data_IF_593056311639
#
_entry.id   IF_593056311639
#
_cell.length_a   1.000
_cell.length_b   1.000
_cell.length_c   1.000
_cell.angle_alpha   90.00
_cell.angle_beta   90.00
_cell.angle_gamma   90.00
#
_symmetry.space_group_name_H-M   'P 1'
#
loop_
_entity.id
_entity.type
_entity.pdbx_description
1 polymer ?
#
# COMPACT_ATOMS: atom_id res chain seq x y z
N UNK A 1 9.17 12.16 6.09
CA UNK A 1 7.72 10.85 5.99
C UNK A 1 6.67 10.83 4.84
N UNK A 2 6.96 9.97 3.95
CA UNK A 2 6.30 10.07 2.93
C UNK A 2 5.23 8.47 2.88
N UNK A 3 3.97 8.91 2.64
CA UNK A 3 2.83 7.56 2.24
C UNK A 3 3.01 7.02 1.01
N UNK A 4 2.40 6.21 0.39
CA UNK A 4 2.15 5.07 -0.33
C UNK A 4 0.74 4.13 0.39
N UNK A 5 -0.98 5.23 -0.29
CA UNK A 5 -1.75 4.15 -0.32
C UNK A 5 -2.09 3.50 -1.49
N UNK A 6 -2.43 1.78 -1.14
CA UNK A 6 -2.83 1.01 -2.55
C UNK A 6 -4.14 0.92 -2.09
N UNK A 7 -5.13 1.34 -2.30
CA UNK A 7 -6.50 0.73 -2.64
C UNK A 7 -7.08 -0.62 -3.83
N UNK A 8 -6.59 -1.65 -2.95
CA UNK A 8 -7.42 -3.23 -4.08
C UNK A 8 -8.78 -3.27 -3.97
N UNK A 9 -9.80 -3.47 -5.12
CA UNK A 9 -10.90 -4.01 -4.97
C UNK A 9 -10.55 -5.55 -5.52
N UNK A 10 -10.61 -6.57 -5.31
CA UNK A 10 -10.20 -7.99 -5.15
C UNK A 10 -11.85 -8.71 -6.25
N UNK A 11 -11.31 -9.57 -6.69
CA UNK A 11 -11.99 -10.57 -8.23
C UNK A 11 -12.75 -11.59 -6.67
N UNK A 12 -12.11 -11.72 -5.56
CA UNK A 12 -12.75 -12.48 -4.65
C UNK A 12 -11.97 -12.36 -3.61
N UNK A 13 -12.38 -12.94 -2.27
CA UNK A 13 -11.65 -13.23 -1.08
C UNK A 13 -10.47 -13.70 -1.03
N UNK A 14 -10.37 -14.86 -1.54
CA UNK A 14 -9.26 -15.86 -2.09
C UNK A 14 -7.76 -15.09 -2.50
N UNK A 15 -8.01 -14.12 -3.03
CA UNK A 15 -6.85 -13.25 -4.10
C UNK A 15 -6.76 -12.75 -3.17
N UNK A 16 -7.94 -11.53 -2.29
CA UNK A 16 -7.07 -11.19 -1.22
C UNK A 16 -6.29 -11.27 -0.30
N UNK A 17 -6.61 -12.79 0.49
CA UNK A 17 -5.62 -13.65 1.29
C UNK A 17 -4.76 -14.20 1.10
N UNK A 18 -4.65 -14.29 -0.28
CA UNK A 18 -2.69 -14.43 -1.14
C UNK A 18 -1.90 -13.36 -1.30
N UNK A 19 -2.80 -12.58 -2.02
CA UNK A 19 -2.35 -10.80 -2.06
C UNK A 19 -1.33 -10.36 -0.62
N UNK A 20 -2.23 -10.47 0.21
CA UNK A 20 -1.74 -9.93 1.80
C UNK A 20 -0.94 -10.67 1.93
N UNK A 21 -0.95 -12.38 1.94
CA UNK A 21 -0.06 -12.98 2.61
C UNK A 21 1.72 -12.79 1.79
N UNK A 22 1.42 -12.82 0.36
CA UNK A 22 2.52 -12.07 -0.48
C UNK A 22 3.41 -10.77 0.10
N UNK A 23 2.31 -9.51 0.39
CA UNK A 23 2.92 -8.42 0.54
C UNK A 23 3.32 -8.80 2.14
N UNK A 24 2.53 -9.36 3.17
CA UNK A 24 3.35 -9.46 4.51
C UNK A 24 4.56 -10.08 4.53
N UNK A 25 5.18 -11.03 3.83
CA UNK A 25 6.20 -11.27 2.99
C UNK A 25 7.59 -11.09 3.13
N UNK A 26 7.11 -9.81 1.96
CA UNK A 26 8.00 -8.89 1.18
C UNK A 26 8.43 -7.80 2.24
N UNK A 27 7.17 -7.40 2.90
CA UNK A 27 7.39 -6.37 3.91
C UNK A 27 8.70 -6.84 5.12
N UNK A 28 8.54 -8.39 5.38
CA UNK A 28 9.13 -9.13 6.34
C UNK A 28 10.90 -9.24 6.05
N UNK A 29 10.76 -9.77 5.05
CA UNK A 29 11.94 -9.66 4.59
C UNK A 29 12.95 -9.12 3.52
N UNK A 30 12.43 -7.97 3.13
CA UNK A 30 12.94 -6.75 2.37
C UNK A 30 12.59 -5.64 3.01
N UNK A 31 11.96 -5.26 3.95
CA UNK A 31 11.28 -4.03 4.32
C UNK A 31 12.44 -2.92 4.85
N UNK A 32 13.68 -3.53 5.58
CA UNK A 32 14.63 -3.00 5.65
C UNK A 32 15.45 -2.17 4.28
N UNK A 33 15.15 -3.53 3.64
CA UNK A 33 16.26 -2.83 2.25
C UNK A 33 15.69 -1.66 1.38
N UNK A 34 14.23 -1.84 1.49
CA UNK A 34 13.51 -1.29 0.38
C UNK A 34 12.95 0.53 1.66
N UNK A 35 13.55 0.58 2.78
CA UNK A 35 13.41 2.10 3.20
C UNK A 35 11.92 1.60 3.48
N UNK A 36 11.38 0.79 3.74
CA UNK A 36 9.64 0.53 4.83
C UNK A 36 10.07 0.77 6.20
N UNK A 37 8.99 1.87 6.86
CA UNK A 37 9.37 2.77 7.68
C UNK A 37 8.13 1.43 8.73
N UNK A 38 7.18 1.73 8.12
CA UNK A 38 6.17 0.95 9.12
C UNK A 38 5.01 0.36 7.58
N UNK A 39 4.25 -0.43 7.87
CA UNK A 39 3.37 -1.16 6.67
C UNK A 39 1.93 -1.27 7.71
N UNK A 40 0.92 -0.97 7.07
CA UNK A 40 -0.58 -1.15 8.00
C UNK A 40 -1.53 -1.45 6.67
N UNK A 41 -2.20 -2.48 7.02
CA UNK A 41 -3.31 -3.29 6.16
C UNK A 41 -4.58 -2.58 7.12
N UNK A 42 -5.50 -2.73 6.36
CA UNK A 42 -7.05 -1.98 6.81
C UNK A 42 -7.80 -2.94 5.69
N UNK A 43 -8.69 -3.68 6.35
CA UNK A 43 -9.44 -4.25 5.63
C UNK A 43 -10.94 -3.83 5.59
N UNK A 44 -11.72 -3.21 4.12
CA UNK A 44 -12.51 -2.38 4.33
C UNK A 44 -14.24 -3.15 4.04
N UNK A 45 -13.83 -4.37 3.30
CA UNK A 45 -14.88 -5.14 2.78
C UNK A 45 -14.53 -6.69 2.60
N UNK A 46 -15.01 -7.91 2.20
CA UNK A 46 -14.47 -8.91 2.05
C UNK A 46 -13.58 -9.10 0.41
N UNK A 47 -14.03 -8.04 -0.01
CA UNK A 47 -12.75 -8.06 -1.19
C UNK A 47 -12.51 -7.08 -1.18
N UNK A 48 -11.94 -5.74 -0.44
CA UNK A 48 -11.66 -4.77 -0.69
C UNK A 48 -10.75 -4.39 0.23
N UNK A 49 -9.61 -4.09 0.05
CA UNK A 49 -8.17 -3.96 1.34
C UNK A 49 -7.96 -2.40 0.88
N UNK A 50 -7.03 -1.57 2.04
CA UNK A 50 -5.95 -1.06 1.80
C UNK A 50 -4.90 -0.88 2.32
N UNK A 51 -3.66 -1.30 2.01
CA UNK A 51 -2.34 -1.25 1.87
C UNK A 51 -1.91 0.73 2.08
N UNK A 52 -1.28 0.47 3.28
CA UNK A 52 -0.39 1.40 3.62
C UNK A 52 0.95 1.01 3.45
N UNK A 53 1.78 1.95 2.64
CA UNK A 53 3.16 2.23 3.57
C UNK A 53 3.80 3.37 3.55
N UNK A 54 4.76 3.41 4.92
CA UNK A 54 5.35 4.47 5.19
C UNK A 54 6.90 4.49 5.51
N UNK A 55 7.35 5.62 4.60
CA UNK A 55 8.38 5.55 4.25
C UNK A 55 9.05 6.98 5.01
N UNK A 56 10.87 6.69 5.15
CA UNK A 56 11.19 8.37 5.89
C UNK A 56 11.55 9.53 4.53
N UNK A 57 11.31 9.32 3.59
CA UNK A 57 11.32 9.77 2.18
C UNK A 57 10.47 9.70 0.52
N UNK A 58 10.77 10.42 -0.28
CA UNK A 58 10.07 10.20 -1.81
C UNK A 58 11.19 8.65 -2.02
N UNK A 59 12.27 9.70 -2.33
CA UNK A 59 13.20 8.47 -2.76
C UNK A 59 13.03 6.93 -2.37
N UNK A 60 13.02 6.90 -0.87
CA UNK A 60 12.66 5.50 -0.48
C UNK A 60 11.53 4.54 -0.91
N UNK A 61 10.04 5.74 -1.74
CA UNK A 61 9.21 5.24 -2.07
C UNK A 61 9.40 4.91 -3.17
N UNK A 62 10.32 5.42 -4.32
CA UNK A 62 10.84 5.62 -5.72
C UNK A 62 11.47 4.17 -5.79
N UNK A 63 12.03 4.03 -4.31
CA UNK A 63 12.95 2.71 -4.92
C UNK A 63 12.06 1.30 -5.47
N UNK A 64 11.10 1.61 -4.01
CA UNK A 64 10.07 0.26 -3.37
C UNK A 64 9.19 0.00 -4.42
N UNK A 65 8.63 0.97 -5.33
CA UNK A 65 8.01 1.59 -6.48
C UNK A 65 8.45 0.62 -7.84
N UNK A 66 9.82 0.89 -7.82
CA UNK A 66 10.71 0.23 -9.09
C UNK A 66 11.15 -1.02 -9.00
N UNK A 67 11.43 -1.38 -7.88
CA UNK A 67 11.98 -2.81 -7.61
C UNK A 67 10.61 -3.80 -6.86
N UNK A 68 9.49 -3.08 -6.92
CA UNK A 68 8.47 -4.38 -6.33
C UNK A 68 7.19 -3.83 -6.82
N UNK A 69 6.33 -2.87 -6.42
CA UNK A 69 5.10 -2.24 -6.41
C UNK A 69 4.64 -1.99 -8.05
N UNK A 70 5.34 -1.95 -9.05
CA UNK A 70 4.62 -1.40 -10.41
C UNK A 70 4.21 -3.26 -10.90
N UNK A 71 5.59 -3.68 -11.01
CA UNK A 71 4.67 -4.80 -11.39
C UNK A 71 4.24 -5.95 -10.53
N UNK A 72 3.72 -5.18 -9.59
CA UNK A 72 2.56 -6.41 -8.65
C UNK A 72 0.90 -5.75 -9.11
N UNK A 73 1.13 -3.80 -9.36
CA UNK A 73 0.23 -3.61 -9.82
C UNK A 73 -0.12 -3.95 -11.29
N UNK A 74 0.46 -4.08 -11.88
CA UNK A 74 0.32 -4.82 -13.61
C UNK A 74 -0.11 -6.05 -13.78
N UNK A 75 0.60 -6.68 -12.48
CA UNK A 75 0.09 -8.52 -12.54
C UNK A 75 -1.49 -8.17 -11.84
N UNK A 76 -1.38 -7.58 -11.37
CA UNK A 76 -2.79 -7.27 -10.45
C UNK A 76 -4.08 -6.92 -11.43
N UNK A 77 -3.72 -5.53 -11.84
CA UNK A 77 -4.68 -5.24 -13.17
C UNK A 77 -4.90 -6.23 -14.15
N UNK A 78 -4.17 -7.20 -14.52
CA UNK A 78 -3.95 -8.10 -15.44
C UNK A 78 -4.79 -9.33 -14.94
N UNK A 79 -5.45 -9.77 -14.01
CA UNK A 79 -5.86 -10.63 -12.88
C UNK A 79 -7.34 -10.31 -13.01
N UNK A 80 -7.43 -9.34 -13.66
CA UNK A 80 -8.50 -8.49 -13.27
C UNK A 80 -9.49 -7.29 -11.81
N UNK A 81 -8.27 -7.34 -11.06
CA UNK A 81 -8.32 -6.60 -9.77
C UNK A 81 -7.76 -5.23 -10.22
N UNK A 82 -8.71 -4.44 -9.37
CA UNK A 82 -9.01 -2.75 -9.70
C UNK A 82 -8.07 -2.19 -8.73
N UNK A 83 -7.11 -1.31 -8.84
CA UNK A 83 -6.50 -0.90 -7.68
C UNK A 83 -5.94 0.68 -8.11
N UNK A 84 -6.39 1.43 -6.86
CA UNK A 84 -5.93 3.23 -7.02
C UNK A 84 -4.48 2.92 -6.10
N UNK A 85 -3.75 3.85 -6.62
CA UNK A 85 -2.62 4.38 -5.95
C UNK A 85 -2.46 5.94 -5.48
N UNK A 86 -2.37 6.08 -4.22
CA UNK A 86 -2.27 7.57 -4.13
C UNK A 86 -0.78 7.82 -3.23
N UNK A 87 -0.07 8.43 -3.18
CA UNK A 87 1.00 8.80 -2.42
C UNK A 87 1.54 10.31 -2.33
N UNK A 88 2.39 10.64 -1.38
CA UNK A 88 2.65 11.83 -1.00
C UNK A 88 3.44 12.31 -0.14
N UNK A 89 4.03 13.34 0.57
CA UNK A 89 4.25 13.74 1.51
C UNK A 89 2.78 14.22 2.40
N UNK A 90 2.78 13.97 3.54
CA UNK A 90 1.62 13.95 4.58
C UNK A 90 1.88 14.77 5.51
N UNK A 91 0.95 15.58 5.67
CA UNK A 91 1.05 16.64 6.63
C UNK A 91 0.35 16.18 8.12
N UNK A 92 -0.37 15.42 7.87
CA UNK A 92 -0.98 14.79 9.07
C UNK A 92 -2.23 13.60 8.45
N UNK A 93 -2.01 12.36 9.58
CA UNK A 93 -2.66 11.32 9.41
C UNK A 93 -3.50 11.29 10.80
N UNK A 94 -4.65 11.23 10.49
CA UNK A 94 -5.67 10.91 11.94
C UNK A 94 -6.40 9.57 11.83
N UNK A 95 -6.72 9.06 12.59
CA UNK A 95 -7.55 7.63 13.01
C UNK A 95 -8.38 8.11 13.61
N UNK A 96 -9.95 8.11 13.60
CA UNK A 96 -10.93 8.25 14.52
C UNK A 96 -12.26 6.87 13.66
N UNK A 97 -11.98 6.70 14.74
CA UNK A 97 -12.70 4.93 14.90
C UNK A 97 -12.36 4.15 13.80
N UNK A 98 -13.20 3.69 12.72
CA UNK A 98 -13.19 3.19 12.08
C UNK A 98 -12.43 3.95 10.50
N UNK A 99 -12.28 5.23 10.59
CA UNK A 99 -11.46 5.70 9.52
C UNK A 99 -10.22 6.11 9.68
N UNK A 100 -9.59 6.21 8.88
CA UNK A 100 -8.32 6.83 8.21
C UNK A 100 -8.45 8.11 7.96
N UNK A 101 -8.26 9.41 7.77
CA UNK A 101 -7.79 10.56 7.04
C UNK A 101 -6.42 11.03 6.72
N UNK A 102 -5.59 10.75 5.17
CA UNK A 102 -4.59 11.34 5.02
C UNK A 102 -5.03 12.71 4.97
N UNK A 103 -3.90 14.18 5.16
CA UNK A 103 -3.90 14.92 5.07
C UNK A 103 -2.38 15.11 4.17
N UNK A 104 -2.28 15.34 2.79
CA UNK A 104 -1.18 15.63 1.99
C UNK A 104 -0.77 16.79 1.85
N UNK A 105 0.61 17.24 2.25
CA UNK A 105 1.23 18.60 1.63
C UNK A 105 0.63 18.88 0.16
N UNK A 106 -0.44 20.39 -0.39
CA UNK A 106 -0.43 20.51 -1.91
C UNK A 106 0.87 20.56 -2.52
N UNK A 107 0.74 20.05 -3.58
CA UNK A 107 2.08 19.99 -4.30
C UNK A 107 1.75 21.75 -5.37
#
# INVERSE_FOLDING_TARGET
MYFCLSKVEFESKKSMEVLSSYSDTLAKEKGDELGILMRYRVDISENTGIVVFIYENKKDFEKHYNESIKESIDMLKTQGHWIQLNHGDIKSFTVNNNKIKLDFIDQ
#
